data_IF_348906258869
#
_entry.id   IF_348906258869
#
_cell.length_a   1.000
_cell.length_b   1.000
_cell.length_c   1.000
_cell.angle_alpha   90.00
_cell.angle_beta   90.00
_cell.angle_gamma   90.00
#
_symmetry.space_group_name_H-M   'P 1'
#
loop_
_entity.id
_entity.type
_entity.pdbx_description
1 polymer ?
#
# COMPACT_ATOMS: atom_id res chain seq x y z
N UNK A 1 10.48 6.58 -9.25
CA UNK A 1 10.84 6.46 -7.87
C UNK A 1 9.25 6.95 -7.77
N UNK A 2 8.48 5.93 -7.63
CA UNK A 2 6.56 6.07 -6.98
C UNK A 2 6.69 6.24 -5.75
N UNK A 3 5.94 7.13 -5.01
CA UNK A 3 5.66 7.09 -3.39
C UNK A 3 4.72 6.11 -2.99
N UNK A 4 4.84 5.02 -1.98
CA UNK A 4 3.64 4.18 -1.95
C UNK A 4 3.33 4.56 -0.56
N UNK A 5 2.25 4.62 -0.04
CA UNK A 5 2.09 5.06 1.13
C UNK A 5 0.86 4.09 1.95
N UNK A 6 0.91 3.89 3.32
CA UNK A 6 -0.01 3.20 3.84
C UNK A 6 -1.06 4.46 4.61
N UNK A 7 -2.21 4.29 4.38
CA UNK A 7 -3.18 4.89 5.51
C UNK A 7 -4.10 3.85 6.00
N UNK A 8 -4.15 4.47 7.66
CA UNK A 8 -4.96 3.49 8.32
C UNK A 8 -6.26 4.56 8.32
N UNK A 9 -7.15 3.85 8.50
CA UNK A 9 -8.49 4.64 8.53
C UNK A 9 -8.87 4.38 10.02
N UNK A 10 -9.58 4.74 10.50
CA UNK A 10 -10.51 5.34 12.25
C UNK A 10 -11.06 3.64 12.42
N UNK A 11 -11.76 3.08 11.26
CA UNK A 11 -12.11 1.82 11.64
C UNK A 11 -11.11 0.31 11.77
N UNK A 12 -9.78 0.67 11.96
CA UNK A 12 -8.52 0.14 11.77
C UNK A 12 -8.08 -0.47 10.12
N UNK A 13 -8.95 -0.43 9.49
CA UNK A 13 -8.55 -0.61 8.40
C UNK A 13 -7.52 -0.01 7.41
N UNK A 14 -6.89 -0.78 6.85
CA UNK A 14 -5.47 0.11 6.25
C UNK A 14 -5.81 0.19 4.06
N UNK A 15 -5.30 1.14 3.65
CA UNK A 15 -5.79 1.76 2.34
C UNK A 15 -3.80 1.66 1.80
N UNK A 16 -4.00 1.50 0.43
CA UNK A 16 -2.38 1.77 -0.03
C UNK A 16 -2.99 2.66 -0.98
N UNK A 17 -1.76 3.99 -0.84
CA UNK A 17 -1.65 5.04 -1.86
C UNK A 17 -0.59 4.94 -2.79
N UNK A 18 -0.62 4.78 -4.34
CA UNK A 18 0.69 4.57 -4.80
C UNK A 18 0.41 6.25 -5.63
N UNK A 19 1.43 7.42 -5.54
CA UNK A 19 1.85 8.77 -6.15
C UNK A 19 0.53 9.24 -6.29
N UNK A 20 -0.10 9.21 -4.95
CA UNK A 20 -1.60 9.53 -4.44
C UNK A 20 -2.80 9.21 -5.03
N UNK A 21 -2.52 8.06 -6.00
CA UNK A 21 -3.74 7.31 -6.53
C UNK A 21 -3.88 6.00 -5.51
N UNK A 22 -5.25 6.14 -4.65
CA UNK A 22 -5.37 4.98 -3.93
C UNK A 22 -5.68 3.67 -4.77
N UNK A 23 -4.78 2.31 -4.69
CA UNK A 23 -4.96 1.49 -5.46
C UNK A 23 -5.39 0.08 -4.61
N UNK A 24 -5.45 0.27 -3.45
CA UNK A 24 -6.03 -0.65 -2.60
C UNK A 24 -7.08 0.05 -1.39
N UNK A 25 -7.97 -1.00 -1.18
CA UNK A 25 -8.16 -0.12 0.51
C UNK A 25 -9.03 -1.45 1.14
N UNK A 26 -9.61 -1.48 2.41
CA UNK A 26 -10.14 -2.43 3.79
C UNK A 26 -9.38 -3.56 3.70
N UNK A 27 -7.94 -3.39 3.53
CA UNK A 27 -6.89 -4.51 3.79
C UNK A 27 -6.18 -4.58 5.61
N UNK A 28 -6.51 -5.26 5.93
CA UNK A 28 -5.90 -6.21 7.14
C UNK A 28 -4.38 -5.66 6.92
N UNK A 29 -3.54 -4.79 8.49
CA UNK A 29 -2.49 -4.29 8.84
C UNK A 29 -1.33 -5.47 8.18
N UNK A 30 -1.20 -6.65 8.02
CA UNK A 30 -0.73 -7.40 7.49
C UNK A 30 -0.47 -7.95 6.11
N UNK A 31 -2.28 -7.72 5.56
CA UNK A 31 -2.32 -7.66 4.04
C UNK A 31 -1.73 -6.37 3.42
N UNK A 32 -1.91 -5.76 3.96
CA UNK A 32 -1.12 -4.23 3.75
C UNK A 32 -0.13 -3.82 3.57
N UNK A 33 0.87 -4.43 4.41
CA UNK A 33 2.38 -4.84 4.52
C UNK A 33 3.01 -6.01 3.49
N UNK A 34 2.07 -7.09 3.34
CA UNK A 34 2.41 -7.88 2.22
C UNK A 34 2.43 -7.22 0.56
N UNK A 35 1.30 -5.78 0.76
CA UNK A 35 1.34 -5.74 -0.88
C UNK A 35 2.37 -4.51 -1.11
N UNK A 36 2.42 -3.62 -0.19
CA UNK A 36 3.88 -2.83 -0.28
C UNK A 36 5.19 -3.48 -0.56
N UNK A 37 5.04 -4.66 0.15
CA UNK A 37 6.61 -5.40 -0.15
C UNK A 37 6.16 -6.10 -1.83
N UNK A 38 5.45 -6.52 -2.03
CA UNK A 38 5.18 -6.86 -3.04
C UNK A 38 5.54 -5.17 -4.24
N UNK A 39 4.88 -4.55 -4.05
CA UNK A 39 5.18 -3.44 -4.92
C UNK A 39 5.96 -3.11 -5.13
N UNK A 40 6.90 -2.80 -3.88
CA UNK A 40 8.58 -2.39 -3.34
C UNK A 40 9.24 -3.14 -4.43
N UNK A 41 9.08 -4.40 -4.50
CA UNK A 41 10.02 -5.60 -5.19
C UNK A 41 9.50 -5.51 -7.08
N UNK A 42 8.40 -5.05 -6.99
CA UNK A 42 8.20 -4.74 -8.34
C UNK A 42 8.76 -3.36 -8.90
N UNK A 43 8.97 -2.12 -7.99
CA UNK A 43 9.20 -1.21 -8.68
C UNK A 43 11.00 -0.96 -8.39
N UNK A 44 11.58 -1.71 -7.74
CA UNK A 44 13.13 -1.92 -7.94
C UNK A 44 13.52 -2.74 -8.56
N UNK A 45 12.76 -3.23 -10.03
CA UNK A 45 12.89 -4.40 -10.68
C UNK A 45 12.62 -3.93 -12.07
N UNK A 46 12.34 -2.62 -11.92
CA UNK A 46 11.76 -1.74 -13.07
C UNK A 46 12.81 -0.62 -13.51
#
# INVERSE_FOLDING_TARGET
MASIKVRVAEDGTCSICRNGTIISTGLTRGQAEQLVAVLRAIEGNA
#
